data_IF_346302495518
#
_entry.id   IF_346302495518
#
_cell.length_a   1.000
_cell.length_b   1.000
_cell.length_c   1.000
_cell.angle_alpha   90.00
_cell.angle_beta   90.00
_cell.angle_gamma   90.00
#
_symmetry.space_group_name_H-M   'P 1'
#
loop_
_entity.id
_entity.type
_entity.pdbx_description
1 polymer ?
#
# COMPACT_ATOMS: atom_id res chain seq x y z
N UNK A 1 -4.15 -9.91 7.44
CA UNK A 1 -4.18 -9.09 6.34
C UNK A 1 -2.24 -9.13 6.56
N UNK A 2 -1.19 -8.77 5.70
CA UNK A 2 0.40 -8.75 5.72
C UNK A 2 0.61 -8.27 7.25
N UNK A 3 0.94 -8.85 8.25
CA UNK A 3 1.74 -8.03 9.43
C UNK A 3 2.72 -9.04 10.07
N UNK A 4 3.59 -8.74 10.34
CA UNK A 4 4.45 -9.39 11.05
C UNK A 4 4.03 -10.11 12.17
N UNK A 5 4.48 -11.43 11.92
CA UNK A 5 5.73 -12.02 11.30
C UNK A 5 5.20 -12.38 9.78
N UNK A 6 3.97 -12.44 9.49
CA UNK A 6 3.67 -13.19 8.08
C UNK A 6 3.38 -12.13 7.16
N UNK A 7 4.86 -11.30 7.12
CA UNK A 7 4.52 -10.11 6.33
C UNK A 7 5.07 -10.53 4.93
N UNK A 8 5.97 -11.53 5.25
CA UNK A 8 7.53 -11.66 3.90
C UNK A 8 6.96 -12.46 2.33
N UNK A 9 5.73 -13.20 2.54
CA UNK A 9 4.83 -13.58 1.31
C UNK A 9 4.52 -12.26 0.11
N UNK A 10 4.58 -11.65 0.56
CA UNK A 10 3.37 -10.27 -0.13
C UNK A 10 4.90 -9.77 -1.19
N UNK A 11 6.27 -9.07 -0.51
CA UNK A 11 7.10 -8.96 -1.55
C UNK A 11 7.46 -10.18 -2.36
N UNK A 12 7.08 -11.58 -1.93
CA UNK A 12 7.14 -12.50 -2.88
C UNK A 12 6.64 -12.87 -3.60
N UNK A 13 5.05 -12.47 -3.88
CA UNK A 13 4.35 -12.36 -4.50
C UNK A 13 4.66 -11.69 -5.89
N UNK A 14 5.12 -10.89 -6.08
CA UNK A 14 5.55 -9.81 -6.81
C UNK A 14 6.31 -10.24 -8.23
N UNK A 15 6.79 -11.37 -8.20
CA UNK A 15 7.04 -12.60 -9.14
C UNK A 15 6.02 -12.97 -10.15
N UNK A 16 4.84 -12.39 -9.78
CA UNK A 16 3.34 -12.52 -10.76
C UNK A 16 3.44 -11.25 -11.62
N UNK A 17 2.60 -11.71 -12.37
CA UNK A 17 2.41 -10.32 -13.63
C UNK A 17 1.71 -9.52 -13.14
N UNK A 18 2.11 -8.27 -13.42
CA UNK A 18 2.01 -6.65 -13.05
C UNK A 18 -0.08 -6.62 -13.29
N UNK A 19 -0.79 -6.89 -13.69
CA UNK A 19 -2.44 -6.83 -13.52
C UNK A 19 -3.01 -8.08 -12.22
N UNK A 20 -2.16 -8.65 -12.12
CA UNK A 20 -2.34 -9.62 -11.03
C UNK A 20 -2.01 -8.98 -9.97
N UNK A 21 -0.73 -8.66 -9.63
CA UNK A 21 -0.65 -7.99 -8.63
C UNK A 21 -1.49 -6.29 -8.36
N UNK A 22 -2.00 -6.00 -9.45
CA UNK A 22 -2.43 -4.43 -9.23
C UNK A 22 -4.23 -5.13 -8.62
N UNK A 23 -4.53 -5.75 -9.32
CA UNK A 23 -5.75 -6.53 -8.73
C UNK A 23 -5.99 -7.41 -7.37
N UNK A 24 -5.20 -8.58 -7.38
CA UNK A 24 -5.04 -9.75 -6.28
C UNK A 24 -4.55 -8.71 -4.59
N UNK A 25 -3.25 -8.24 -4.98
CA UNK A 25 -1.88 -8.41 -3.96
C UNK A 25 -1.75 -6.86 -3.53
N UNK A 26 -3.01 -5.75 -4.58
CA UNK A 26 -3.16 -4.15 -3.87
C UNK A 26 -4.73 -3.99 -3.17
N UNK A 27 -5.50 -4.91 -3.66
CA UNK A 27 -6.92 -4.32 -3.59
C UNK A 27 -7.92 -4.60 -2.93
N UNK A 28 -7.82 -6.54 -3.30
CA UNK A 28 -8.58 -7.22 -2.98
C UNK A 28 -8.23 -8.10 -1.62
N UNK A 29 -6.80 -8.87 -1.75
CA UNK A 29 -7.00 -10.44 -0.40
C UNK A 29 -6.30 -9.50 0.61
N UNK A 30 -5.28 -8.39 0.16
CA UNK A 30 -4.47 -7.95 1.64
C UNK A 30 -5.67 -7.07 1.90
N UNK A 31 -6.51 -6.56 1.82
CA UNK A 31 -7.43 -5.52 2.91
C UNK A 31 -8.63 -6.85 3.01
N UNK A 32 -8.93 -7.86 2.78
CA UNK A 32 -9.82 -8.45 3.05
C UNK A 32 -9.48 -8.56 4.39
N UNK A 33 -8.49 -8.83 4.88
CA UNK A 33 -8.23 -8.88 6.27
C UNK A 33 -8.68 -7.55 7.47
N UNK A 34 -8.39 -6.81 6.72
CA UNK A 34 -8.52 -5.40 7.09
C UNK A 34 -10.00 -5.29 7.43
N UNK A 35 -10.85 -5.69 5.93
CA UNK A 35 -12.07 -5.51 6.06
C UNK A 35 -12.93 -6.67 7.22
N UNK A 36 -12.54 -7.76 7.48
CA UNK A 36 -13.16 -8.50 8.36
C UNK A 36 -12.65 -7.88 9.46
N UNK A 37 -11.76 -7.51 9.81
CA UNK A 37 -11.57 -6.80 11.49
C UNK A 37 -12.45 -5.32 11.10
N UNK A 38 -13.00 -4.86 10.24
CA UNK A 38 -13.97 -3.41 10.37
C UNK A 38 -15.29 -3.99 11.00
N UNK A 39 -15.41 -5.28 10.69
CA UNK A 39 -17.09 -6.04 10.49
C UNK A 39 -16.35 -6.51 11.81
N UNK A 40 -16.03 -6.67 12.65
CA UNK A 40 -15.52 -7.20 13.94
C UNK A 40 -14.99 -6.08 14.86
N UNK A 41 -16.15 -4.81 14.64
CA UNK A 41 -15.26 -3.67 15.30
C UNK A 41 -15.92 -3.55 17.00
N UNK A 42 -16.50 -4.33 17.26
CA UNK A 42 -16.64 -5.08 18.38
C UNK A 42 -15.48 -5.28 19.62
N UNK A 43 -14.83 -6.16 18.74
CA UNK A 43 -13.53 -6.79 19.34
C UNK A 43 -12.57 -5.87 19.81
N UNK A 44 -12.63 -4.39 19.07
CA UNK A 44 -11.81 -3.31 19.96
C UNK A 44 -12.17 -2.69 20.91
N UNK A 45 -13.42 -2.79 21.46
CA UNK A 45 -13.20 -2.35 22.83
C UNK A 45 -12.61 -3.57 23.85
N UNK A 46 -12.39 -4.62 23.42
CA UNK A 46 -11.68 -5.05 24.64
C UNK A 46 -9.88 -4.14 24.57
N UNK A 47 -9.57 -3.75 25.58
CA UNK A 47 -7.57 -3.20 25.77
C UNK A 47 -6.91 -4.14 25.76
N UNK A 48 -7.16 -5.34 25.78
CA UNK A 48 -5.61 -6.13 25.58
C UNK A 48 -5.36 -6.30 23.87
N UNK A 49 -6.93 -6.72 23.44
CA UNK A 49 -6.74 -7.27 21.71
C UNK A 49 -6.50 -5.82 21.29
N UNK A 50 -6.64 -4.38 21.13
CA UNK A 50 -6.38 -3.19 20.72
C UNK A 50 -4.59 -2.55 21.41
N UNK A 51 -4.30 -2.74 22.34
CA UNK A 51 -3.09 -2.93 22.27
C UNK A 51 -2.24 -3.44 21.44
N UNK A 52 -2.42 -5.21 21.39
CA UNK A 52 -1.56 -6.19 21.22
C UNK A 52 -1.70 -5.52 19.28
N UNK A 53 -2.77 -5.46 18.88
CA UNK A 53 -2.50 -4.71 17.03
C UNK A 53 -1.91 -3.87 17.15
N UNK A 54 -2.14 -2.74 18.49
CA UNK A 54 -1.61 -1.68 18.00
C UNK A 54 -0.19 -1.38 18.00
N UNK A 55 0.51 -2.65 19.12
CA UNK A 55 1.94 -3.09 18.71
C UNK A 55 2.28 -3.28 17.86
N UNK A 56 1.75 -4.65 16.74
CA UNK A 56 1.95 -5.70 15.35
C UNK A 56 1.92 -4.57 14.82
N UNK A 57 1.01 -3.34 14.45
CA UNK A 57 1.28 -2.48 13.11
C UNK A 57 1.61 -1.42 13.54
N UNK A 58 2.50 -0.98 14.27
CA UNK A 58 3.68 -0.09 14.56
C UNK A 58 5.03 -0.73 14.06
N UNK A 59 5.08 -2.12 14.15
CA UNK A 59 6.15 -2.96 14.12
C UNK A 59 6.04 -3.07 12.19
N UNK A 60 5.11 -3.12 12.02
CA UNK A 60 4.96 -3.67 10.73
C UNK A 60 5.18 -2.33 9.36
N UNK A 61 4.30 -1.02 9.98
CA UNK A 61 4.83 -0.12 9.10
C UNK A 61 6.25 0.42 8.85
N UNK A 62 7.29 0.51 10.50
CA UNK A 62 8.60 0.52 10.55
C UNK A 62 9.58 -0.28 9.75
N UNK A 63 8.97 -1.73 9.92
CA UNK A 63 9.43 -2.78 8.49
C UNK A 63 9.30 -2.90 6.97
N UNK A 64 8.04 -2.36 7.13
CA UNK A 64 8.03 -1.94 5.40
C UNK A 64 8.37 -0.69 4.82
N UNK A 65 8.76 0.07 5.65
CA UNK A 65 9.21 1.53 5.73
C UNK A 65 10.73 1.28 4.97
N UNK A 66 11.48 0.33 6.56
CA UNK A 66 12.99 0.54 6.13
C UNK A 66 13.32 -0.20 5.12
N UNK A 67 12.18 -1.44 4.78
CA UNK A 67 12.50 -2.58 3.49
C UNK A 67 12.75 -1.47 2.05
N UNK A 68 11.48 -0.83 2.43
CA UNK A 68 10.93 -0.27 0.70
C UNK A 68 12.39 0.54 0.42
N UNK A 69 13.16 1.18 1.49
CA UNK A 69 14.18 1.71 0.99
C UNK A 69 15.81 1.27 0.80
N UNK A 70 15.46 -0.15 1.13
CA UNK A 70 16.35 -0.75 0.63
C UNK A 70 16.34 -1.46 -1.19
N UNK A 71 15.08 -1.59 -1.30
CA UNK A 71 15.06 -2.65 -2.56
C UNK A 71 15.26 -1.69 -4.03
N UNK A 72 15.40 -2.30 -5.23
CA UNK A 72 15.76 -1.95 -5.95
C UNK A 72 14.53 -2.10 -6.78
N UNK A 73 13.92 -3.37 -6.85
CA UNK A 73 12.60 -3.99 -8.01
C UNK A 73 11.60 -2.64 -7.38
N UNK A 74 11.09 -2.03 -8.83
CA UNK A 74 9.74 -1.38 -8.45
C UNK A 74 8.34 -1.73 -7.90
N UNK A 75 8.30 -3.23 -8.23
CA UNK A 75 6.74 -3.53 -7.98
C UNK A 75 7.25 -4.06 -6.17
N UNK A 76 8.18 -4.48 -5.74
CA UNK A 76 8.80 -4.52 -4.33
C UNK A 76 8.58 -3.41 -3.57
N UNK A 77 8.91 -2.74 -3.97
CA UNK A 77 8.79 -0.83 -3.20
C UNK A 77 7.11 -0.60 -3.47
N UNK A 78 6.29 -0.52 -4.78
CA UNK A 78 5.05 -0.70 -4.21
C UNK A 78 4.52 -1.52 -3.61
N UNK A 79 5.06 -2.61 -3.23
CA UNK A 79 4.22 -3.84 -2.39
C UNK A 79 4.58 -3.13 -0.85
N UNK A 80 5.79 -3.28 -0.27
CA UNK A 80 6.38 -2.45 0.80
C UNK A 80 5.34 -1.51 1.34
N UNK A 81 5.36 -0.51 0.07
CA UNK A 81 4.21 0.51 0.42
C UNK A 81 2.91 0.70 0.49
N UNK A 82 2.28 -1.18 0.35
CA UNK A 82 1.10 -1.18 0.38
C UNK A 82 0.88 -1.65 1.86
N UNK A 83 1.87 -2.52 1.78
CA UNK A 83 2.39 -3.48 3.75
C UNK A 83 2.22 -1.95 4.48
N UNK A 84 3.34 -0.88 4.56
CA UNK A 84 3.29 0.24 5.61
C UNK A 84 1.98 0.68 5.42
N UNK A 85 1.07 1.02 4.66
CA UNK A 85 -0.54 1.49 4.64
C UNK A 85 -1.52 0.85 5.04
N UNK A 86 -1.50 -0.98 5.10
CA UNK A 86 -2.18 -1.40 5.74
C UNK A 86 -1.60 -1.67 7.17
N UNK A 87 -0.47 -1.29 7.44
CA UNK A 87 -0.08 -1.23 8.69
C UNK A 87 -0.50 -0.02 9.48
N UNK A 88 -0.69 0.54 8.56
CA UNK A 88 -1.70 1.94 9.03
C UNK A 88 -2.99 2.02 9.08
N UNK A 89 -3.71 1.37 7.98
CA UNK A 89 -5.30 1.06 8.44
C UNK A 89 -5.30 0.00 9.98
N UNK A 90 -4.87 -0.71 10.05
CA UNK A 90 -4.37 -1.46 11.29
C UNK A 90 -4.16 -0.67 13.04
N UNK A 91 -3.60 0.31 12.73
CA UNK A 91 -2.96 1.03 13.81
C UNK A 91 -4.36 2.02 13.78
N UNK A 92 -5.00 2.31 12.60
CA UNK A 92 -6.23 3.14 13.19
C UNK A 92 -7.58 2.34 13.56
N UNK A 93 -7.46 1.11 13.36
CA UNK A 93 -8.34 0.35 13.42
C UNK A 93 -8.43 0.00 15.26
N UNK A 94 -7.05 -0.32 15.61
CA UNK A 94 -6.80 -0.49 17.42
C UNK A 94 -7.35 0.55 18.14
N UNK A 95 -7.18 1.72 17.59
CA UNK A 95 -7.68 3.12 18.02
C UNK A 95 -9.44 3.02 17.86
N UNK A 96 -9.73 2.06 17.35
CA UNK A 96 -11.84 2.17 17.03
C UNK A 96 -11.98 2.72 16.33
N UNK A 97 -11.21 3.43 15.53
CA UNK A 97 -12.05 4.27 14.28
C UNK A 97 -11.82 3.92 12.93
N UNK A 98 -12.78 2.84 13.55
CA UNK A 98 -13.28 2.14 12.35
C UNK A 98 -13.70 2.17 10.91
N UNK A 99 -14.37 3.56 10.99
CA UNK A 99 -15.16 4.63 9.78
C UNK A 99 -13.87 4.85 8.88
N UNK A 100 -12.82 5.42 9.56
CA UNK A 100 -11.70 6.19 8.86
C UNK A 100 -10.61 5.14 8.39
N UNK A 101 -10.49 3.97 8.90
CA UNK A 101 -9.82 2.96 8.80
C UNK A 101 -10.63 2.21 6.93
N UNK A 102 -11.50 2.37 7.02
CA UNK A 102 -12.45 1.74 5.99
C UNK A 102 -12.61 2.95 4.46
N UNK A 103 -12.82 3.87 4.59
CA UNK A 103 -12.13 5.29 3.96
C UNK A 103 -10.74 5.14 3.67
N UNK A 104 -9.71 5.44 4.35
CA UNK A 104 -8.73 4.78 3.43
C UNK A 104 -8.15 3.59 3.14
N UNK A 105 -8.96 2.67 3.30
CA UNK A 105 -9.10 1.09 2.51
C UNK A 105 -9.36 1.57 1.21
N UNK A 106 -10.59 2.39 0.83
CA UNK A 106 -11.08 2.42 -0.48
C UNK A 106 -10.11 3.65 -1.15
N UNK A 107 -9.65 4.52 -0.67
CA UNK A 107 -8.62 5.50 -1.13
C UNK A 107 -7.44 4.55 -1.49
N UNK A 108 -6.81 3.77 -0.64
CA UNK A 108 -5.75 3.32 -1.23
C UNK A 108 -6.06 2.51 -2.18
N UNK A 109 -7.10 1.60 -2.88
CA UNK A 109 -7.20 0.80 -3.10
C UNK A 109 -7.26 1.34 -4.66
N UNK A 110 -7.45 2.57 -5.08
CA UNK A 110 -7.85 3.27 -6.33
C UNK A 110 -6.40 3.62 -6.62
N UNK A 111 -5.60 4.61 -5.18
CA UNK A 111 -4.60 4.68 -6.17
C UNK A 111 -2.99 3.69 -6.36
N UNK A 112 -3.42 2.92 -5.54
CA UNK A 112 -2.30 1.72 -5.46
C UNK A 112 -2.64 1.05 -7.01
N UNK A 113 -3.82 0.63 -7.37
CA UNK A 113 -4.35 0.10 -8.53
C UNK A 113 -3.62 1.32 -9.63
N UNK A 114 -3.46 2.07 -9.54
CA UNK A 114 -2.97 2.93 -10.51
C UNK A 114 -1.43 2.83 -10.36
N UNK A 115 -0.94 2.85 -9.53
CA UNK A 115 0.83 2.42 -9.00
C UNK A 115 0.46 1.67 -9.93
N UNK A 116 0.40 0.11 -9.89
CA UNK A 116 0.65 -0.52 -9.91
C UNK A 116 0.66 -1.14 -11.62
N UNK A 117 -1.00 -0.69 -12.54
CA UNK A 117 -0.65 -0.30 -13.84
C UNK A 117 0.32 0.33 -14.70
N UNK A 118 0.23 1.95 -13.96
CA UNK A 118 1.68 2.35 -14.48
C UNK A 118 2.89 1.77 -14.39
N UNK A 119 3.45 1.24 -13.19
CA UNK A 119 4.52 0.20 -13.30
C UNK A 119 4.56 -0.65 -14.44
N UNK A 120 3.60 -1.41 -14.21
CA UNK A 120 3.21 -2.65 -15.45
C UNK A 120 3.32 -2.12 -16.98
N UNK A 121 3.10 -0.87 -17.04
CA UNK A 121 3.10 -0.78 -18.40
C UNK A 121 4.67 0.00 -18.68
N UNK A 122 5.43 0.40 -17.47
CA UNK A 122 6.84 1.44 -17.28
C UNK A 122 7.71 -0.24 -17.65
N UNK A 123 7.30 -1.57 -17.06
CA UNK A 123 8.31 -2.83 -17.01
C UNK A 123 7.94 -3.43 -18.70
N UNK A 124 7.04 -3.19 -19.16
CA UNK A 124 6.34 -3.80 -20.56
C UNK A 124 7.40 -3.09 -21.59
N UNK A 125 7.24 -1.85 -21.55
CA UNK A 125 8.25 -0.99 -22.27
C UNK A 125 9.68 -1.30 -21.93
N UNK A 126 10.25 -1.89 -20.62
CA UNK A 126 11.62 -1.75 -20.60
C UNK A 126 12.29 -3.17 -20.94
N UNK A 127 11.57 -3.82 -21.74
CA UNK A 127 11.73 -5.38 -22.18
C UNK A 127 11.23 -6.27 -20.84
N UNK A 128 10.48 -6.05 -19.83
CA UNK A 128 10.43 -7.20 -18.44
C UNK A 128 11.36 -6.54 -17.58
N UNK A 129 12.16 -5.11 -17.56
CA UNK A 129 13.13 -4.49 -16.40
C UNK A 129 12.37 -4.23 -15.53
N UNK A 130 12.81 -4.52 -14.16
CA UNK A 130 12.25 -4.18 -13.13
C UNK A 130 12.93 -3.13 -11.87
N UNK A 131 14.24 -3.39 -12.39
CA UNK A 131 14.96 -2.62 -11.70
C UNK A 131 15.18 -0.97 -11.97
N UNK A 132 15.06 -0.45 -10.66
CA UNK A 132 14.74 1.05 -11.39
C UNK A 132 16.04 2.17 -11.45
N UNK A 133 17.09 1.62 -11.24
CA UNK A 133 18.58 1.28 -11.85
C UNK A 133 18.32 2.10 -13.69
N UNK A 134 17.56 1.10 -13.88
CA UNK A 134 17.52 1.14 -15.18
C UNK A 134 16.50 1.72 -16.13
N UNK A 135 15.04 2.71 -14.96
CA UNK A 135 14.15 3.24 -15.82
C UNK A 135 14.45 4.63 -15.99
N UNK A 136 15.67 4.76 -16.18
CA UNK A 136 15.76 6.39 -16.03
C UNK A 136 15.27 7.25 -17.23
N UNK A 137 14.93 8.35 -16.87
CA UNK A 137 14.39 9.54 -18.34
C UNK A 137 13.30 9.17 -18.71
N UNK A 138 12.05 8.34 -18.16
CA UNK A 138 10.88 8.18 -18.46
C UNK A 138 9.57 8.82 -18.83
N UNK A 139 9.98 10.43 -18.21
CA UNK A 139 9.38 11.00 -18.33
C UNK A 139 9.00 11.80 -19.60
N UNK A 140 10.10 11.87 -20.30
CA UNK A 140 10.30 12.40 -21.54
C UNK A 140 10.08 10.98 -22.63
N UNK A 141 10.02 10.07 -21.97
CA UNK A 141 9.43 8.63 -23.14
C UNK A 141 7.85 8.65 -23.35
N UNK A 142 7.32 9.00 -22.33
CA UNK A 142 5.98 8.80 -22.03
C UNK A 142 5.76 9.23 -20.65
N UNK A 143 5.00 10.72 -21.21
CA UNK A 143 4.91 12.08 -20.12
C UNK A 143 3.49 11.42 -19.77
N UNK A 144 2.59 11.07 -20.19
CA UNK A 144 1.28 10.49 -19.92
C UNK A 144 1.09 9.34 -18.23
N UNK A 145 2.24 8.61 -18.68
CA UNK A 145 2.13 7.28 -18.29
C UNK A 145 3.04 7.81 -16.25
N UNK A 146 4.17 9.01 -16.77
CA UNK A 146 4.88 9.61 -15.61
C UNK A 146 3.64 10.19 -14.87
N UNK A 147 3.02 10.96 -15.28
CA UNK A 147 1.98 12.30 -14.99
C UNK A 147 1.13 11.27 -13.84
N UNK A 148 0.50 10.18 -14.24
CA UNK A 148 -0.41 9.46 -13.72
C UNK A 148 0.39 9.14 -12.48
N UNK A 149 1.32 8.00 -12.80
CA UNK A 149 2.48 7.56 -11.74
C UNK A 149 2.86 8.39 -10.57
N UNK A 150 3.16 10.27 -10.99
CA UNK A 150 3.21 11.22 -10.26
C UNK A 150 2.03 11.57 -9.02
N UNK A 151 1.21 10.98 -9.71
CA UNK A 151 -0.19 11.82 -9.29
C UNK A 151 -1.03 10.36 -8.11
N UNK A 152 -0.73 9.55 -8.78
CA UNK A 152 -0.68 8.12 -7.47
C UNK A 152 -0.05 8.24 -6.85
N UNK A 153 1.45 8.76 -6.89
CA UNK A 153 2.36 9.05 -5.68
C UNK A 153 1.97 10.18 -5.04
N UNK A 154 1.74 11.01 -5.37
CA UNK A 154 1.36 12.02 -4.61
C UNK A 154 0.29 11.87 -3.79
N UNK A 155 -0.73 10.84 -4.38
CA UNK A 155 -2.19 10.99 -3.84
C UNK A 155 -1.58 9.52 -2.41
N UNK A 156 -0.20 8.92 -2.67
CA UNK A 156 -0.03 8.45 -1.62
C UNK A 156 0.66 9.08 -0.72
N UNK A 157 1.55 10.12 -0.34
CA UNK A 157 2.10 10.64 0.45
C UNK A 157 0.95 12.09 1.39
N UNK A 158 -0.16 12.04 0.48
CA UNK A 158 -1.29 12.19 1.41
C UNK A 158 -0.95 14.15 1.11
N UNK A 159 -0.95 14.30 -0.48
CA UNK A 159 -0.89 15.83 -0.50
C UNK A 159 -2.29 16.53 -1.00
N UNK A 160 -2.27 17.88 -0.37
CA UNK A 160 -3.61 18.36 -0.78
C UNK A 160 -4.53 18.50 -1.38
N UNK A 161 -5.29 18.07 -1.39
CA UNK A 161 -6.98 18.43 -2.14
C UNK A 161 -6.95 16.61 -3.07
N UNK A 162 -5.94 15.28 -2.98
CA UNK A 162 -6.00 14.88 -3.13
C UNK A 162 -6.70 13.67 -2.43
N UNK A 163 -7.32 12.17 -2.53
CA UNK A 163 -8.07 11.57 -1.41
C UNK A 163 -7.11 10.74 -0.89
N UNK A 164 -5.89 10.58 -0.84
CA UNK A 164 -5.31 10.58 0.13
C UNK A 164 -5.11 11.56 1.05
N UNK A 165 -5.19 12.47 1.22
CA UNK A 165 -5.00 13.60 1.91
C UNK A 165 -6.18 13.65 3.21
N UNK A 166 -7.55 13.67 2.56
CA UNK A 166 -8.37 13.15 2.91
C UNK A 166 -8.91 12.28 4.20
N UNK A 167 -8.04 11.23 3.80
CA UNK A 167 -8.03 9.98 4.93
C UNK A 167 -6.74 9.93 6.34
N UNK A 168 -5.23 10.37 5.13
CA UNK A 168 -4.48 10.95 6.25
C UNK A 168 -4.15 11.89 7.21
N UNK A 169 -4.48 13.08 7.02
CA UNK A 169 -4.33 13.84 7.58
C UNK A 169 -5.78 13.84 8.80
N UNK A 170 -6.97 13.12 8.91
CA UNK A 170 -7.93 12.16 9.37
C UNK A 170 -7.38 11.55 10.80
N UNK A 171 -6.30 10.69 10.08
CA UNK A 171 -5.81 9.55 10.89
C UNK A 171 -4.52 10.37 11.95
N UNK A 172 -3.94 10.95 11.13
CA UNK A 172 -2.44 11.82 11.88
C UNK A 172 -3.11 12.84 13.05
#
# INVERSE_FOLDING_TARGET
>A
SAQIPFSAWLPAAMAAPTPVSSLVHSSTLVTAGVYLLIRLNLMFEFFFFSKFLLFVSLLTVIMAGVGAMLEMDLKKIIALSTLSQIGLMMLVLSLGLWHLSFFHLLTHAIFKAMLFLCAGVMIHNNLGSQDIRLMGVYFKMNPVISGAFGLSSMALFGFPFLSGFYSKDLIL
#
